data_IF_918009465956
#
_entry.id   IF_918009465956
#
_cell.length_a   1.000
_cell.length_b   1.000
_cell.length_c   1.000
_cell.angle_alpha   90.00
_cell.angle_beta   90.00
_cell.angle_gamma   90.00
#
_symmetry.space_group_name_H-M   'P 1'
#
loop_
_entity.id
_entity.type
_entity.pdbx_description
1 polymer ?
#
# COMPACT_ATOMS: atom_id res chain seq x y z
N UNK A 1 16.21 -2.94 -15.18
CA UNK A 1 15.38 -3.50 -16.70
C UNK A 1 14.10 -3.50 -16.50
N UNK A 2 13.68 -3.08 -17.70
CA UNK A 2 12.17 -2.88 -18.41
C UNK A 2 11.23 -3.72 -17.77
N UNK A 3 10.10 -3.71 -17.19
CA UNK A 3 8.67 -4.57 -16.47
C UNK A 3 7.92 -4.02 -17.44
N UNK A 4 7.02 -5.28 -17.87
CA UNK A 4 5.49 -5.31 -18.55
C UNK A 4 4.72 -6.09 -18.18
N UNK A 5 3.60 -6.35 -18.15
CA UNK A 5 2.48 -7.26 -17.89
C UNK A 5 1.97 -7.46 -19.28
N UNK A 6 1.92 -8.84 -19.52
CA UNK A 6 1.85 -9.03 -21.19
C UNK A 6 0.60 -9.71 -21.34
N UNK A 7 0.16 -10.01 -20.49
CA UNK A 7 -1.37 -10.93 -20.44
C UNK A 7 -1.76 -10.48 -18.96
N UNK A 8 -3.51 -10.39 -18.59
CA UNK A 8 -3.98 -11.00 -17.26
C UNK A 8 -5.23 -11.71 -18.21
N UNK A 9 -4.98 -12.86 -17.07
CA UNK A 9 -6.55 -13.86 -17.84
C UNK A 9 -7.18 -14.15 -16.02
N UNK A 10 -8.46 -14.48 -16.15
CA UNK A 10 -9.02 -14.91 -15.04
C UNK A 10 -8.95 -16.26 -14.98
N UNK A 11 -8.66 -17.25 -13.50
CA UNK A 11 -9.00 -18.03 -13.71
C UNK A 11 -10.64 -18.74 -13.89
N UNK A 12 -10.80 -20.13 -14.03
CA UNK A 12 -11.95 -20.71 -13.88
C UNK A 12 -13.10 -20.53 -12.79
N UNK A 13 -12.28 -20.41 -11.55
CA UNK A 13 -12.97 -19.65 -9.97
C UNK A 13 -13.62 -18.42 -10.01
N UNK A 14 -13.03 -17.75 -10.82
CA UNK A 14 -13.94 -16.25 -11.00
C UNK A 14 -13.03 -15.70 -10.09
N UNK A 15 -12.07 -15.87 -9.06
CA UNK A 15 -11.42 -14.76 -7.76
C UNK A 15 -10.07 -14.98 -8.22
N UNK A 16 -9.54 -15.93 -8.89
CA UNK A 16 -8.32 -15.40 -9.10
C UNK A 16 -7.40 -15.19 -10.98
N UNK A 17 -6.50 -14.48 -10.79
CA UNK A 17 -5.93 -14.04 -11.61
C UNK A 17 -4.70 -14.60 -12.04
N UNK A 18 -4.54 -14.94 -13.20
CA UNK A 18 -2.94 -15.47 -13.99
C UNK A 18 -2.63 -14.05 -14.41
N UNK A 19 -1.43 -13.52 -14.51
CA UNK A 19 -0.67 -12.45 -14.63
C UNK A 19 0.95 -13.05 -15.25
N UNK A 20 0.48 -12.44 -16.93
CA UNK A 20 2.20 -12.76 -17.36
C UNK A 20 2.60 -11.45 -17.42
N UNK A 21 4.19 -11.89 -17.46
CA UNK A 21 5.14 -10.64 -17.01
C UNK A 21 5.90 -10.71 -17.66
N UNK A 22 6.95 -9.45 -18.52
CA UNK A 22 8.23 -9.30 -18.62
C UNK A 22 9.02 -9.01 -17.53
N UNK A 23 10.54 -9.35 -17.58
CA UNK A 23 11.44 -8.44 -16.56
C UNK A 23 12.76 -8.43 -17.13
N UNK A 24 13.13 -7.85 -18.44
CA UNK A 24 13.66 -7.13 -19.05
C UNK A 24 13.46 -8.54 -20.32
N UNK A 25 14.39 -9.57 -20.14
CA UNK A 25 14.19 -10.55 -21.11
C UNK A 25 13.59 -12.04 -20.78
N UNK A 26 13.30 -12.02 -19.79
CA UNK A 26 12.47 -13.14 -19.02
C UNK A 26 10.77 -13.16 -18.62
N UNK A 27 10.16 -14.07 -19.18
CA UNK A 27 8.85 -14.05 -18.17
C UNK A 27 8.75 -15.25 -17.07
N UNK A 28 7.69 -14.06 -16.65
CA UNK A 28 7.24 -15.01 -15.38
C UNK A 28 5.68 -15.07 -15.18
N UNK A 29 4.86 -16.19 -14.87
CA UNK A 29 3.69 -16.33 -14.25
C UNK A 29 3.45 -15.91 -12.82
N UNK A 30 2.40 -15.07 -12.63
CA UNK A 30 2.33 -15.03 -11.24
C UNK A 30 0.54 -15.12 -10.75
N UNK A 31 0.74 -15.42 -9.38
CA UNK A 31 -0.91 -15.50 -9.32
C UNK A 31 -1.43 -14.01 -8.31
N UNK A 32 -2.56 -13.67 -8.64
CA UNK A 32 -3.47 -12.58 -7.77
C UNK A 32 -4.83 -13.44 -7.52
N UNK A 33 -4.94 -13.04 -6.15
CA UNK A 33 -6.31 -13.67 -5.66
C UNK A 33 -7.15 -12.45 -5.05
N UNK A 34 -8.29 -12.36 -5.58
CA UNK A 34 -9.57 -11.28 -4.96
C UNK A 34 -10.10 -11.96 -3.50
N UNK A 35 -10.38 -11.42 -3.02
CA UNK A 35 -11.23 -12.26 -1.56
C UNK A 35 -11.88 -10.36 -1.30
N UNK A 36 -13.22 -10.73 -0.67
CA UNK A 36 -14.10 -10.32 0.00
C UNK A 36 -13.82 -10.27 1.53
N UNK A 37 -13.68 -9.44 2.35
CA UNK A 37 -14.20 -8.84 3.67
C UNK A 37 -15.22 -8.31 4.03
N UNK A 38 -16.45 -8.54 5.06
CA UNK A 38 -17.12 -7.32 5.15
C UNK A 38 -16.84 -6.82 7.04
N UNK A 39 -16.68 -5.29 6.99
CA UNK A 39 -15.97 -4.63 8.20
C UNK A 39 -17.02 -3.54 7.84
N UNK A 40 -17.75 -3.31 9.27
CA UNK A 40 -18.51 -1.89 9.63
C UNK A 40 -19.69 -1.40 8.58
N UNK A 41 -20.49 -2.56 8.11
CA UNK A 41 -21.67 -3.15 7.09
C UNK A 41 -20.64 -2.35 5.73
N UNK A 42 -19.75 -2.61 5.42
CA UNK A 42 -18.89 -2.47 3.97
C UNK A 42 -18.34 -3.56 3.27
N UNK A 43 -18.24 -3.53 2.22
CA UNK A 43 -17.57 -4.81 1.83
C UNK A 43 -16.13 -4.30 1.15
N UNK A 44 -15.20 -4.95 1.79
CA UNK A 44 -13.91 -4.34 0.91
C UNK A 44 -13.63 -5.46 -0.15
N UNK A 45 -12.84 -5.35 -1.16
CA UNK A 45 -11.98 -5.87 -1.94
C UNK A 45 -10.53 -6.18 -1.56
N UNK A 46 -10.28 -7.06 -1.56
CA UNK A 46 -8.75 -7.17 -1.19
C UNK A 46 -8.05 -8.34 -1.94
N UNK A 47 -6.84 -7.43 -2.50
CA UNK A 47 -6.52 -8.44 -3.65
C UNK A 47 -4.85 -8.85 -3.04
N UNK A 48 -4.56 -10.01 -2.99
CA UNK A 48 -3.59 -10.77 -2.50
C UNK A 48 -2.54 -11.16 -3.66
N UNK A 49 -1.47 -11.24 -3.30
CA UNK A 49 -0.52 -12.01 -4.73
C UNK A 49 0.00 -13.10 -3.91
N UNK A 50 0.94 -13.88 -4.88
CA UNK A 50 1.64 -15.10 -4.55
C UNK A 50 2.90 -14.78 -3.84
N UNK A 51 3.32 -15.30 -3.15
CA UNK A 51 4.77 -15.18 -2.47
C UNK A 51 6.07 -15.26 -3.47
N UNK A 52 5.97 -15.70 -4.55
CA UNK A 52 6.94 -15.64 -5.60
C UNK A 52 6.85 -13.89 -6.15
N UNK A 53 5.87 -13.23 -6.73
CA UNK A 53 5.72 -12.12 -6.80
C UNK A 53 6.37 -10.86 -5.70
N UNK A 54 6.21 -11.12 -4.28
CA UNK A 54 6.11 -10.31 -3.54
C UNK A 54 8.01 -10.75 -3.43
N UNK A 55 8.72 -11.91 -2.76
CA UNK A 55 9.96 -12.04 -2.99
C UNK A 55 10.68 -11.48 -4.47
N UNK A 56 10.07 -11.27 -5.87
CA UNK A 56 11.12 -11.06 -6.73
C UNK A 56 10.74 -9.88 -6.62
N UNK A 57 9.67 -8.74 -6.30
CA UNK A 57 9.47 -7.32 -6.23
C UNK A 57 9.88 -6.39 -4.93
N UNK A 58 9.92 -7.02 -3.93
CA UNK A 58 10.17 -6.88 -2.24
C UNK A 58 10.97 -5.18 -2.32
N UNK A 59 12.24 -5.04 -3.38
CA UNK A 59 12.40 -3.74 -3.03
C UNK A 59 12.40 -2.48 -4.07
N UNK A 60 11.30 -3.36 -5.33
CA UNK A 60 10.94 -2.63 -6.62
C UNK A 60 9.19 -2.70 -6.20
N UNK A 61 9.12 -1.97 -5.12
CA UNK A 61 7.35 -1.36 -4.80
C UNK A 61 7.17 -0.62 -5.84
N UNK A 62 7.54 0.10 -6.34
CA UNK A 62 7.08 0.85 -7.41
C UNK A 62 6.06 0.04 -8.60
N UNK A 63 6.85 -1.25 -8.75
CA UNK A 63 6.04 -2.11 -9.37
C UNK A 63 4.78 -3.09 -9.38
N UNK A 64 5.21 -3.14 -8.15
CA UNK A 64 4.12 -3.83 -6.98
C UNK A 64 2.88 -3.02 -7.01
N UNK A 65 3.09 -1.44 -7.01
CA UNK A 65 1.59 -0.17 -7.13
C UNK A 65 0.99 -0.54 -8.07
N UNK A 66 2.40 -0.46 -9.18
CA UNK A 66 1.98 0.18 -11.02
C UNK A 66 0.63 -1.53 -11.11
N UNK A 67 1.34 -2.83 -10.93
CA UNK A 67 0.25 -4.19 -11.00
C UNK A 67 -1.01 -4.00 -10.23
N UNK A 68 -0.42 -4.02 -8.96
CA UNK A 68 -1.70 -3.66 -8.16
C UNK A 68 -3.01 -2.81 -9.03
N UNK A 69 -2.72 -1.71 -9.20
CA UNK A 69 -3.46 -1.15 -9.91
C UNK A 69 -4.32 -1.35 -11.09
N UNK A 70 -3.43 -2.28 -12.07
CA UNK A 70 -3.47 -2.88 -13.00
C UNK A 70 -4.63 -3.83 -12.75
N UNK A 71 -4.16 -4.58 -12.27
CA UNK A 71 -5.23 -5.65 -11.08
C UNK A 71 -6.66 -5.54 -10.99
N UNK A 72 -6.28 -4.38 -10.29
CA UNK A 72 -7.52 -3.89 -9.64
C UNK A 72 -8.29 -3.29 -10.60
N UNK A 73 -7.99 -2.89 -11.78
CA UNK A 73 -8.66 -2.16 -13.30
C UNK A 73 -9.36 -3.73 -13.69
N UNK A 74 -8.57 -4.63 -14.37
CA UNK A 74 -9.12 -5.73 -14.42
C UNK A 74 -10.07 -6.19 -13.62
N UNK A 75 -9.94 -6.52 -12.34
CA UNK A 75 -11.10 -6.99 -11.89
C UNK A 75 -12.56 -5.85 -11.65
N UNK A 76 -12.04 -4.63 -12.16
CA UNK A 76 -13.18 -3.73 -12.55
C UNK A 76 -14.25 -4.16 -13.88
N UNK A 77 -13.20 -4.81 -14.92
CA UNK A 77 -14.12 -4.87 -15.98
C UNK A 77 -13.46 -3.91 -16.74
N UNK A 78 -13.02 -2.98 -16.76
CA UNK A 78 -12.03 -1.31 -17.04
C UNK A 78 -11.18 -2.36 -18.28
N UNK A 79 -11.11 -1.54 -19.88
CA UNK A 79 -10.46 -2.39 -20.70
C UNK A 79 -9.15 -1.85 -20.34
N UNK A 80 -7.79 -2.65 -20.32
CA UNK A 80 -6.67 -2.46 -20.20
C UNK A 80 -6.05 -2.46 -21.47
N UNK A 81 -5.32 -1.82 -22.22
CA UNK A 81 -3.89 -1.85 -23.16
C UNK A 81 -3.32 -2.36 -22.69
N UNK A 82 -2.62 -3.68 -23.41
CA UNK A 82 -1.67 -4.44 -23.25
C UNK A 82 -1.09 -5.25 -24.33
N UNK A 83 0.66 -5.36 -24.13
CA UNK A 83 1.50 -5.47 -22.77
C UNK A 83 1.59 -3.93 -22.32
N UNK A 84 1.55 -3.58 -21.11
CA UNK A 84 1.31 -2.49 -19.88
C UNK A 84 3.06 -2.51 -19.37
N UNK A 85 3.67 -1.06 -19.45
CA UNK A 85 4.55 -0.82 -18.76
C UNK A 85 4.21 -0.30 -17.29
N UNK A 86 5.07 -1.43 -16.38
CA UNK A 86 4.59 -0.85 -15.07
C UNK A 86 6.32 -0.49 -14.52
N UNK A 87 7.04 -0.08 -15.04
CA UNK A 87 8.65 0.84 -14.85
C UNK A 87 9.54 -0.25 -14.86
N UNK A 88 10.68 -0.17 -14.09
CA UNK A 88 11.86 -0.85 -14.78
C UNK A 88 12.51 -1.32 -13.04
N UNK A 89 12.69 -2.68 -13.37
CA UNK A 89 13.59 -3.72 -12.46
C UNK A 89 14.68 -3.21 -12.05
N UNK A 90 15.41 -2.47 -10.94
CA UNK A 90 16.25 -2.44 -10.32
C UNK A 90 16.94 -3.77 -9.58
N UNK A 91 18.48 -3.44 -9.31
CA UNK A 91 18.74 -4.30 -8.36
C UNK A 91 17.96 -3.34 -6.90
N UNK A 92 18.35 -4.39 -5.71
CA UNK A 92 17.78 -3.53 -3.99
C UNK A 92 18.53 -2.19 -4.00
N UNK A 93 19.74 -2.43 -4.04
CA UNK A 93 20.08 -0.60 -4.07
C UNK A 93 19.72 0.30 -4.90
N UNK A 94 19.44 -0.17 -6.03
CA UNK A 94 19.01 1.02 -7.31
C UNK A 94 17.39 1.25 -6.68
N UNK A 95 16.55 0.52 -6.42
CA UNK A 95 15.14 0.32 -6.50
C UNK A 95 14.97 1.11 -5.05
N UNK A 96 15.77 0.51 -3.72
CA UNK A 96 15.80 1.72 -2.62
C UNK A 96 16.29 3.19 -2.99
N UNK A 97 17.28 3.37 -3.64
CA UNK A 97 17.65 4.44 -4.29
C UNK A 97 16.55 5.44 -4.39
N UNK A 98 15.86 4.89 -5.59
CA UNK A 98 13.95 5.11 -6.55
C UNK A 98 13.25 5.60 -4.59
N UNK A 99 13.05 4.87 -4.10
CA UNK A 99 12.04 5.23 -3.45
C UNK A 99 12.31 6.08 -2.65
N UNK A 100 10.96 7.26 -2.77
CA UNK A 100 11.14 8.55 -1.58
C UNK A 100 11.48 8.35 -0.65
N UNK A 101 12.41 9.12 0.13
CA UNK A 101 12.23 9.23 1.71
C UNK A 101 11.11 9.55 2.21
N UNK A 102 10.61 8.87 3.11
CA UNK A 102 9.45 9.20 4.29
C UNK A 102 9.75 10.50 4.37
N UNK A 103 9.23 11.50 4.43
CA UNK A 103 9.27 12.84 5.09
C UNK A 103 8.42 12.80 6.02
N UNK A 104 8.69 12.33 7.20
CA UNK A 104 7.63 12.71 8.64
C UNK A 104 7.65 14.03 8.87
N UNK A 105 8.04 14.72 8.49
CA UNK A 105 8.37 16.23 8.97
C UNK A 105 6.78 17.25 8.15
N UNK A 106 5.39 16.46 7.99
CA UNK A 106 4.48 16.99 7.71
C UNK A 106 3.06 17.09 8.48
N UNK A 107 2.96 16.57 9.48
CA UNK A 107 2.11 16.21 10.46
C UNK A 107 2.27 16.82 11.57
N UNK A 108 2.86 17.58 12.26
CA UNK A 108 2.96 18.34 13.37
C UNK A 108 2.95 19.42 13.19
N UNK A 109 2.21 19.91 12.42
CA UNK A 109 1.99 21.71 12.47
C UNK A 109 0.22 21.84 12.44
N UNK A 110 -0.91 21.60 13.36
CA UNK A 110 -2.16 21.74 13.72
C UNK A 110 -2.59 21.94 14.93
N UNK A 111 -2.10 21.21 16.11
CA UNK A 111 -2.46 21.00 17.46
C UNK A 111 -1.60 22.42 17.97
N UNK A 112 -2.59 23.65 17.71
CA UNK A 112 -2.68 24.42 18.67
C UNK A 112 -2.70 24.45 19.96
N UNK A 113 -2.19 23.87 20.99
CA UNK A 113 -2.52 23.70 22.29
C UNK A 113 -1.99 25.14 23.15
N UNK A 114 -2.08 25.90 23.40
CA UNK A 114 -2.33 26.94 23.48
C UNK A 114 -2.40 26.55 25.42
N UNK A 115 -0.93 26.27 25.81
CA UNK A 115 -0.53 26.65 26.79
C UNK A 115 -0.08 27.90 27.15
N UNK A 116 -1.28 28.73 27.81
CA UNK A 116 -0.56 29.90 28.27
C UNK A 116 -0.28 29.67 29.67
N UNK A 117 0.97 29.79 30.10
CA UNK A 117 1.91 30.17 31.21
C UNK A 117 1.75 31.36 31.72
N UNK A 118 0.84 31.71 32.66
CA UNK A 118 0.99 33.04 33.75
C UNK A 118 0.82 32.80 34.91
N UNK A 119 2.26 33.44 35.65
CA UNK A 119 2.30 34.13 36.67
C UNK A 119 1.53 34.02 37.78
N UNK A 120 1.67 33.17 38.83
CA UNK A 120 1.74 34.21 40.45
C UNK A 120 0.35 33.86 40.67
N UNK A 121 -0.54 33.67 41.56
CA UNK A 121 -1.06 34.18 42.64
C UNK A 121 -1.38 32.64 43.83
N UNK A 122 -0.73 32.77 44.87
CA UNK A 122 -0.75 32.17 46.38
C UNK A 122 -2.49 32.06 46.64
N UNK A 123 -3.19 30.89 47.07
CA UNK A 123 -3.48 30.86 48.53
C UNK A 123 -3.46 29.30 48.88
N UNK A 124 -3.24 29.46 49.90
CA UNK A 124 -3.27 28.35 51.12
C UNK A 124 -4.85 27.78 50.95
N UNK A 125 -5.10 26.42 51.80
CA UNK A 125 -5.92 25.46 52.65
C UNK A 125 -7.21 25.27 51.69
N UNK A 126 -7.62 23.97 52.53
CA UNK A 126 -7.64 22.76 53.11
C UNK A 126 -8.53 21.55 52.88
N UNK A 127 -7.66 20.63 53.41
CA UNK A 127 -7.69 19.10 52.99
C UNK A 127 -9.39 19.15 54.59
N UNK A 128 -10.79 18.42 53.68
CA UNK A 128 -11.42 17.73 54.24
C UNK A 128 -12.03 16.90 54.02
N UNK A 129 -11.49 15.97 55.16
CA UNK A 129 -12.04 14.10 55.20
C UNK A 129 -13.35 14.55 55.37
N UNK A 130 -14.08 13.66 54.91
CA UNK A 130 -15.47 13.38 55.02
C UNK A 130 -16.33 12.14 54.72
N UNK A 131 -16.23 10.41 55.43
CA UNK A 131 -16.80 9.41 55.23
C UNK A 131 -18.31 9.87 55.17
N UNK A 132 -18.80 8.73 54.53
CA UNK A 132 -19.94 8.72 54.58
C UNK A 132 -20.35 7.31 54.02
#
# INVERSE_FOLDING_TARGET
MKTQILTIKLTPDGDSLEVWMSIGEKQRQFTFERKFDSFANRQLQIITYDREFGETFKFNQHIIGEVLNLVRQFYKGENLELPASVGDFGTPEEALAWQKPFNRSKVVENVSTSVSSGEGNSKSYSRIESEA
#
